data_IF_362624495420
#
_entry.id   IF_362624495420
#
_cell.length_a   1.000
_cell.length_b   1.000
_cell.length_c   1.000
_cell.angle_alpha   90.00
_cell.angle_beta   90.00
_cell.angle_gamma   90.00
#
_symmetry.space_group_name_H-M   'P 1'
#
loop_
_entity.id
_entity.type
_entity.pdbx_description
1 polymer ?
#
# COMPACT_ATOMS: atom_id res chain seq x y z
N UNK A 1 -46.66 -3.31 0.54
CA UNK A 1 -45.48 -3.12 0.74
C UNK A 1 -44.27 -3.95 0.08
N UNK A 2 -43.55 -3.24 -0.77
CA UNK A 2 -43.14 -3.71 -1.65
C UNK A 2 -41.37 -3.98 -1.19
N UNK A 3 -40.92 -4.94 -1.01
CA UNK A 3 -39.62 -4.71 0.25
C UNK A 3 -38.54 -5.36 -1.07
N UNK A 4 -39.08 -5.56 -2.66
CA UNK A 4 -38.22 -5.89 -3.72
C UNK A 4 -36.90 -4.91 -3.86
N UNK A 5 -37.16 -3.64 -3.34
CA UNK A 5 -36.13 -2.14 -3.59
C UNK A 5 -34.73 -2.29 -2.29
N UNK A 6 -34.87 -3.06 -1.78
CA UNK A 6 -33.64 -3.50 -0.91
C UNK A 6 -32.62 -4.23 -1.35
N UNK A 7 -32.03 -3.23 -3.13
CA UNK A 7 -30.58 -3.79 -3.14
C UNK A 7 -29.23 -4.18 -2.02
N UNK A 8 -28.99 -5.07 -1.46
CA UNK A 8 -27.95 -5.28 -0.44
C UNK A 8 -26.39 -5.31 -1.02
N UNK A 9 -25.89 -4.52 -0.88
CA UNK A 9 -24.72 -3.86 -1.21
C UNK A 9 -24.03 -5.71 -0.72
N UNK A 10 -23.87 -5.93 -2.60
CA UNK A 10 -23.30 -7.61 -2.31
C UNK A 10 -21.94 -7.70 -1.69
N UNK A 11 -21.46 -8.17 -0.83
CA UNK A 11 -20.22 -8.53 -0.02
C UNK A 11 -19.86 -9.50 -1.40
N UNK A 12 -19.14 -9.05 -2.27
CA UNK A 12 -18.25 -9.48 -3.63
C UNK A 12 -16.75 -8.93 -2.83
N UNK A 13 -16.81 -9.90 -2.46
CA UNK A 13 -14.94 -10.25 -1.56
C UNK A 13 -13.73 -9.73 -2.42
N UNK A 14 -12.82 -8.88 -2.18
CA UNK A 14 -11.85 -8.29 -3.37
C UNK A 14 -11.13 -9.57 -3.96
N UNK A 15 -11.33 -9.70 -4.68
CA UNK A 15 -10.57 -10.73 -5.38
C UNK A 15 -9.14 -11.09 -5.38
N UNK A 16 -8.24 -12.18 -5.04
CA UNK A 16 -7.08 -12.65 -4.59
C UNK A 16 -6.03 -11.38 -5.72
N UNK A 17 -6.39 -11.21 -6.87
CA UNK A 17 -5.93 -10.40 -8.26
C UNK A 17 -5.58 -9.39 -7.83
N UNK A 18 -6.54 -8.48 -7.49
CA UNK A 18 -6.24 -7.37 -6.99
C UNK A 18 -5.30 -6.93 -6.00
N UNK A 19 -5.29 -7.61 -4.77
CA UNK A 19 -4.05 -7.51 -4.02
C UNK A 19 -2.76 -7.74 -4.58
N UNK A 20 -2.78 -8.75 -5.11
CA UNK A 20 -1.56 -9.04 -6.44
C UNK A 20 -1.47 -8.30 -7.27
N UNK A 21 -2.06 -7.00 -7.92
CA UNK A 21 -2.06 -6.11 -8.47
C UNK A 21 -1.24 -4.82 -7.93
N UNK A 22 -2.02 -4.94 -6.57
CA UNK A 22 -2.02 -3.59 -5.52
C UNK A 22 -0.57 -3.95 -5.07
N UNK A 23 0.27 -4.82 -4.42
CA UNK A 23 0.99 -5.14 -4.17
C UNK A 23 2.12 -5.30 -5.28
N UNK A 24 1.68 -5.45 -6.91
CA UNK A 24 2.63 -4.98 -7.84
C UNK A 24 3.07 -3.47 -7.88
N UNK A 25 2.01 -2.91 -7.88
CA UNK A 25 1.94 -1.88 -7.86
C UNK A 25 2.89 -0.85 -7.15
N UNK A 26 2.72 -1.46 -5.65
CA UNK A 26 3.54 -1.06 -4.50
C UNK A 26 5.47 -1.13 -4.90
N UNK A 27 5.33 -2.68 -5.70
CA UNK A 27 6.73 -2.88 -5.31
C UNK A 27 7.27 -2.41 -6.81
N UNK A 28 6.53 -2.29 -7.71
CA UNK A 28 7.59 -1.02 -8.95
C UNK A 28 7.81 0.57 -8.35
N UNK A 29 6.42 0.97 -7.63
CA UNK A 29 6.91 1.91 -6.76
C UNK A 29 8.58 1.88 -6.02
N UNK A 30 8.44 1.32 -5.12
CA UNK A 30 9.76 1.11 -4.59
C UNK A 30 11.23 0.91 -5.38
N UNK A 31 10.65 0.06 -6.36
CA UNK A 31 12.14 -0.14 -7.41
C UNK A 31 12.20 1.14 -7.93
N UNK A 32 11.46 2.40 -7.91
CA UNK A 32 11.59 3.38 -8.74
C UNK A 32 12.39 4.10 -8.26
N UNK A 33 12.78 4.13 -6.95
CA UNK A 33 13.64 5.11 -5.62
C UNK A 33 15.09 5.04 -5.50
N UNK A 34 15.53 5.67 -5.64
CA UNK A 34 17.04 6.03 -6.60
C UNK A 34 18.48 4.80 -6.22
N UNK A 35 17.89 3.97 -5.44
CA UNK A 35 18.88 2.43 -5.20
C UNK A 35 18.55 1.65 -6.39
N UNK A 36 17.51 1.41 -6.92
CA UNK A 36 17.13 0.51 -8.21
C UNK A 36 17.47 1.58 -9.27
N UNK A 37 17.79 2.81 -9.41
CA UNK A 37 17.35 3.34 -10.82
C UNK A 37 16.45 3.13 -11.66
N UNK A 38 15.31 2.79 -11.39
CA UNK A 38 14.86 2.39 -12.43
C UNK A 38 13.58 3.44 -12.35
N UNK A 39 13.48 5.18 -12.26
CA UNK A 39 12.55 5.87 -11.83
C UNK A 39 11.80 5.62 -13.54
N UNK A 40 12.33 5.18 -14.45
CA UNK A 40 10.94 5.33 -15.31
C UNK A 40 9.98 4.90 -14.99
N UNK A 41 9.82 3.51 -14.05
CA UNK A 41 8.53 2.36 -13.84
C UNK A 41 7.70 3.47 -12.74
N UNK A 42 8.00 4.72 -12.49
CA UNK A 42 7.11 5.43 -11.85
C UNK A 42 5.89 5.92 -12.30
N UNK A 43 6.23 5.80 -13.75
CA UNK A 43 5.08 6.62 -14.99
C UNK A 43 3.93 5.62 -14.84
N UNK A 44 4.65 4.08 -14.88
CA UNK A 44 3.57 3.18 -14.85
C UNK A 44 3.15 2.47 -13.69
N UNK A 45 3.60 2.48 -12.73
CA UNK A 45 3.48 1.97 -10.94
C UNK A 45 2.09 1.52 -10.28
N UNK A 46 1.06 3.14 -10.73
CA UNK A 46 0.02 3.14 -10.32
C UNK A 46 -0.74 2.46 -11.17
N UNK A 47 -0.62 2.38 -12.46
CA UNK A 47 -1.13 1.78 -13.63
C UNK A 47 -2.35 0.14 -12.84
N UNK A 48 -1.41 -0.72 -12.34
CA UNK A 48 -1.97 -1.64 -11.69
C UNK A 48 -2.81 -1.65 -10.41
N UNK A 49 -2.86 -0.53 -10.02
CA UNK A 49 -3.66 0.17 -8.95
C UNK A 49 -4.44 0.41 -9.32
N UNK A 50 -4.87 1.19 -10.02
CA UNK A 50 -6.08 1.82 -10.89
C UNK A 50 -6.75 0.42 -11.38
N UNK A 51 -6.46 -0.38 -11.83
CA UNK A 51 -7.06 -1.35 -12.21
C UNK A 51 -7.50 -2.58 -11.40
N UNK A 52 -7.20 -2.14 -10.24
CA UNK A 52 -7.55 -3.11 -8.91
C UNK A 52 -8.75 -2.53 -8.39
N UNK A 53 -8.86 -0.92 -8.62
CA UNK A 53 -9.59 -0.31 -7.53
C UNK A 53 -10.68 0.15 -8.55
N UNK A 54 -10.67 0.00 -9.84
CA UNK A 54 -11.57 0.33 -10.92
C UNK A 54 -13.02 -0.11 -10.37
N UNK A 55 -14.15 0.10 -11.20
CA UNK A 55 -15.74 0.01 -10.22
C UNK A 55 -15.85 -0.29 -8.46
N UNK A 56 -14.90 -0.53 -7.47
CA UNK A 56 -15.11 -1.33 -6.50
C UNK A 56 -15.53 0.37 -5.65
N UNK A 57 -15.90 -0.60 -4.46
CA UNK A 57 -16.46 1.10 -3.02
C UNK A 57 -15.17 1.78 -2.47
N UNK A 58 -15.54 3.22 -2.09
CA UNK A 58 -14.41 3.35 -1.31
C UNK A 58 -13.65 2.62 -0.36
N UNK A 59 -14.77 2.18 -0.01
CA UNK A 59 -13.50 1.08 1.29
C UNK A 59 -13.16 0.01 0.90
N UNK A 60 -13.28 -0.50 -0.22
CA UNK A 60 -12.28 -1.57 -1.30
C UNK A 60 -11.27 -0.85 -1.78
N UNK A 61 -11.44 0.09 -2.89
CA UNK A 61 -10.52 0.94 -3.23
C UNK A 61 -9.14 1.35 -2.12
N UNK A 62 -9.21 2.20 -1.14
CA UNK A 62 -8.64 2.29 0.07
C UNK A 62 -7.78 1.10 0.85
N UNK A 63 -8.40 -0.24 0.65
CA UNK A 63 -8.02 -1.41 1.69
C UNK A 63 -6.88 -1.57 0.09
N UNK A 64 -7.08 -1.25 -1.07
CA UNK A 64 -5.97 -2.34 -2.12
C UNK A 64 -5.00 -0.85 -2.05
N UNK A 65 -5.04 0.10 -1.81
CA UNK A 65 -4.27 1.71 -1.51
C UNK A 65 -3.43 1.10 -0.48
N UNK A 66 -3.95 0.99 0.24
CA UNK A 66 -2.99 0.78 1.96
C UNK A 66 -2.61 -0.40 1.36
N UNK A 67 -2.55 -2.10 0.87
CA UNK A 67 -1.73 -2.80 0.55
C UNK A 67 -0.48 -2.08 -0.32
N UNK A 68 -0.77 -1.48 -1.17
CA UNK A 68 0.30 -0.78 -2.33
C UNK A 68 0.96 0.18 -1.46
N UNK A 69 0.78 0.89 -0.73
CA UNK A 69 0.94 1.74 0.62
C UNK A 69 2.24 1.09 1.30
N UNK A 70 2.26 -0.04 1.78
CA UNK A 70 2.83 -0.71 2.93
C UNK A 70 3.83 -1.80 1.93
N UNK A 71 3.68 -2.02 1.16
CA UNK A 71 4.64 -3.05 0.24
C UNK A 71 5.72 -1.75 -0.24
N UNK A 72 4.99 -0.44 -0.85
CA UNK A 72 6.25 0.63 -1.03
C UNK A 72 6.85 1.45 -0.26
N UNK A 73 6.61 1.90 1.00
CA UNK A 73 6.86 2.72 1.58
C UNK A 73 7.51 1.60 2.90
N UNK A 74 7.29 0.07 2.82
CA UNK A 74 8.03 -0.98 3.20
C UNK A 74 9.91 -0.86 2.91
N UNK A 75 9.05 -1.31 1.47
CA UNK A 75 10.55 -1.47 0.44
C UNK A 75 11.37 -0.20 0.30
N UNK A 76 10.77 1.16 0.08
CA UNK A 76 11.80 2.15 0.57
C UNK A 76 12.01 2.53 1.83
N UNK A 77 11.79 2.62 2.94
CA UNK A 77 11.59 3.09 3.99
C UNK A 77 12.82 1.86 4.94
N UNK A 78 12.77 0.48 4.50
CA UNK A 78 13.80 -0.55 5.22
C UNK A 78 15.23 0.22 5.99
N UNK A 79 15.44 0.94 5.53
CA UNK A 79 17.16 1.67 5.75
C UNK A 79 16.83 2.64 6.96
N UNK A 80 15.79 2.81 7.48
CA UNK A 80 15.42 3.44 8.98
C UNK A 80 16.08 2.84 9.67
N UNK A 81 16.13 1.37 9.29
CA UNK A 81 16.40 0.39 10.38
C UNK A 81 17.62 0.55 11.28
N UNK A 82 18.77 1.02 9.89
CA UNK A 82 20.00 1.31 10.25
C UNK A 82 20.04 2.63 10.66
N UNK A 83 19.44 3.66 10.40
CA UNK A 83 19.47 5.00 11.18
C UNK A 83 18.91 5.07 12.43
N UNK A 84 18.16 4.48 12.74
CA UNK A 84 17.76 4.01 14.09
C UNK A 84 18.62 3.38 15.16
N UNK A 85 19.27 2.27 14.95
CA UNK A 85 19.68 1.67 15.50
C UNK A 85 21.37 2.50 15.57
N UNK A 86 21.90 3.06 14.67
CA UNK A 86 23.00 3.66 14.43
C UNK A 86 23.31 4.88 15.33
N UNK A 87 22.19 5.66 15.39
CA UNK A 87 22.34 7.51 15.34
C UNK A 87 21.45 7.14 16.79
N UNK A 88 20.11 6.50 17.22
CA UNK A 88 19.51 6.62 18.01
C UNK A 88 19.65 5.72 19.30
N UNK A 89 20.77 4.65 18.79
CA UNK A 89 21.06 3.86 19.51
C UNK A 89 20.36 2.78 20.34
N UNK A 90 19.23 2.50 19.58
CA UNK A 90 17.79 2.01 20.08
C UNK A 90 18.26 0.51 19.51
N UNK A 91 17.82 -0.46 20.55
CA UNK A 91 17.69 -1.62 20.04
C UNK A 91 16.77 -2.09 18.78
N UNK A 92 17.16 -3.02 18.37
CA UNK A 92 16.85 -3.26 16.74
C UNK A 92 15.43 -3.60 16.81
N UNK A 93 14.36 -4.41 18.09
CA UNK A 93 13.04 -4.64 18.00
C UNK A 93 12.42 -3.28 18.19
N UNK A 94 13.03 -1.92 18.68
CA UNK A 94 12.39 -1.06 19.14
C UNK A 94 12.40 -0.49 17.90
N UNK A 95 13.54 -0.29 16.93
CA UNK A 95 13.64 -0.09 15.70
C UNK A 95 12.57 -0.44 14.38
N UNK A 96 12.40 -1.74 14.12
CA UNK A 96 11.66 -2.09 13.43
C UNK A 96 10.34 -1.81 14.10
N UNK A 97 9.59 -1.59 15.16
CA UNK A 97 8.19 -1.05 16.09
C UNK A 97 8.02 0.23 15.26
N UNK A 98 9.43 1.29 15.39
CA UNK A 98 9.41 2.58 15.19
C UNK A 98 8.75 2.22 13.27
N UNK A 99 10.03 1.92 12.43
CA UNK A 99 9.63 1.51 11.01
C UNK A 99 8.17 1.39 10.60
N UNK A 100 7.64 -0.27 11.37
CA UNK A 100 6.55 -0.64 10.80
C UNK A 100 5.70 0.75 11.36
N UNK A 101 5.37 1.49 12.42
CA UNK A 101 4.38 2.69 12.45
C UNK A 101 4.24 3.42 11.71
N UNK A 102 5.83 3.99 11.45
CA UNK A 102 5.60 4.94 10.04
C UNK A 102 5.53 4.46 8.65
N UNK A 103 5.84 3.13 7.97
CA UNK A 103 5.19 2.72 7.16
C UNK A 103 3.70 2.67 7.23
N UNK A 104 3.03 2.18 8.28
CA UNK A 104 1.74 2.27 8.72
C UNK A 104 0.65 3.58 8.66
N UNK A 105 1.49 4.48 9.09
CA UNK A 105 1.41 5.33 8.78
C UNK A 105 1.31 6.33 7.80
N UNK A 106 2.51 6.05 6.47
CA UNK A 106 2.61 6.71 5.33
C UNK A 106 1.43 5.75 4.83
N UNK A 107 1.16 4.52 4.72
CA UNK A 107 -0.01 4.12 3.96
C UNK A 107 -1.40 4.06 4.27
N UNK A 108 -1.38 4.89 5.47
CA UNK A 108 -2.96 5.31 5.75
C UNK A 108 -2.94 6.22 4.66
N UNK A 109 -2.32 7.31 4.01
CA UNK A 109 -2.61 8.14 3.02
C UNK A 109 -3.08 7.63 1.80
N UNK A 110 -2.66 6.55 1.58
CA UNK A 110 -3.09 5.58 0.56
C UNK A 110 -4.39 5.34 0.52
N UNK A 111 -4.87 4.91 1.68
CA UNK A 111 -6.27 4.14 2.19
C UNK A 111 -7.21 5.49 2.11
N UNK A 112 -6.51 6.86 2.63
CA UNK A 112 -7.55 8.11 2.37
C UNK A 112 -8.36 8.60 0.92
N UNK A 113 -7.04 8.35 0.05
CA UNK A 113 -7.30 8.96 -1.56
C UNK A 113 -8.21 7.93 -2.23
N UNK A 114 -7.80 6.95 -1.98
CA UNK A 114 -8.62 5.63 -3.06
C UNK A 114 -9.73 5.12 -2.15
#
# INVERSE_FOLDING_TARGET
MDYSRFKMPGFHSVPRRDYLLSALSGALLALSFPKAGLSFLAWFAFVPLFLACGRKSARKAGKLGFVAGLVSFGGILYWINIVVTTYGKLPLPVSICVYLILVTYLAAFFWVVF
#
